data_IF_760964164973
#
_entry.id   IF_760964164973
#
_cell.length_a   1.000
_cell.length_b   1.000
_cell.length_c   1.000
_cell.angle_alpha   90.00
_cell.angle_beta   90.00
_cell.angle_gamma   90.00
#
_symmetry.space_group_name_H-M   'P 1'
#
loop_
_entity.id
_entity.type
_entity.pdbx_description
1 polymer ?
#
# COMPACT_ATOMS: atom_id res chain seq x y z
N UNK A 1 6.94 8.07 17.50
CA UNK A 1 8.09 7.12 18.27
C UNK A 1 9.14 7.60 17.67
N UNK A 2 10.19 7.36 18.58
CA UNK A 2 11.41 7.68 17.91
C UNK A 2 12.34 6.07 17.13
N UNK A 3 11.76 6.46 15.39
CA UNK A 3 12.93 5.37 15.00
C UNK A 3 14.31 6.32 14.95
N UNK A 4 15.18 5.08 14.75
CA UNK A 4 16.39 5.54 14.25
C UNK A 4 16.57 5.58 12.61
N UNK A 5 17.56 7.01 12.58
CA UNK A 5 17.23 7.75 11.53
C UNK A 5 18.56 7.00 10.67
N UNK A 6 18.70 6.32 9.48
CA UNK A 6 18.91 5.53 8.84
C UNK A 6 19.81 6.92 7.69
N UNK A 7 20.94 6.80 7.64
CA UNK A 7 22.25 7.41 7.73
C UNK A 7 22.83 7.19 6.00
N UNK A 8 23.27 6.13 5.89
CA UNK A 8 23.21 5.29 4.53
C UNK A 8 22.79 3.90 4.63
N UNK A 9 22.95 3.92 3.16
CA UNK A 9 22.73 2.23 2.75
C UNK A 9 23.88 1.62 1.78
N UNK A 10 24.75 0.90 1.82
CA UNK A 10 25.89 0.62 1.10
C UNK A 10 26.78 2.04 0.98
N UNK A 11 27.06 2.33 1.86
CA UNK A 11 27.48 4.07 1.72
C UNK A 11 26.59 5.00 0.86
N UNK A 12 25.89 4.82 0.23
CA UNK A 12 24.77 6.02 -0.51
C UNK A 12 24.19 6.50 0.66
N UNK A 13 23.14 7.93 0.50
CA UNK A 13 22.30 8.15 0.84
C UNK A 13 21.13 6.85 0.50
N UNK A 14 19.93 7.34 1.82
CA UNK A 14 18.77 6.56 1.66
C UNK A 14 18.31 6.75 0.54
N UNK A 15 17.70 6.12 -0.37
CA UNK A 15 16.36 6.88 -1.23
C UNK A 15 16.17 4.91 -1.53
N UNK A 16 14.75 5.04 -1.97
CA UNK A 16 13.99 4.27 -2.72
C UNK A 16 14.68 2.93 -3.48
N UNK A 17 15.85 3.75 -4.47
CA UNK A 17 16.62 2.81 -5.17
C UNK A 17 17.51 1.93 -4.72
N UNK A 18 18.13 2.58 -3.58
CA UNK A 18 18.59 1.91 -2.64
C UNK A 18 18.39 1.16 -1.59
N UNK A 19 17.53 1.20 -1.28
CA UNK A 19 16.48 0.32 -0.37
C UNK A 19 16.07 -0.91 -1.26
N UNK A 20 15.54 -1.10 -2.62
CA UNK A 20 14.85 -1.75 -3.66
C UNK A 20 16.16 -2.60 -3.79
N UNK A 21 17.20 -1.76 -4.60
CA UNK A 21 18.70 -2.93 -4.37
C UNK A 21 19.49 -3.46 -3.48
N UNK A 22 19.09 -3.06 -1.96
CA UNK A 22 19.33 -3.80 -0.85
C UNK A 22 18.63 -4.55 -0.28
N UNK A 23 17.53 -4.89 -0.60
CA UNK A 23 16.42 -5.97 -0.67
C UNK A 23 16.72 -7.02 -1.32
N UNK A 24 17.24 -6.77 -2.76
CA UNK A 24 17.68 -7.62 -3.87
C UNK A 24 18.86 -8.29 -3.42
N UNK A 25 20.21 -7.95 -3.63
CA UNK A 25 21.30 -8.11 -3.59
C UNK A 25 22.27 -8.40 -2.36
N UNK A 26 21.24 -7.88 -1.01
CA UNK A 26 22.03 -8.20 0.05
C UNK A 26 22.32 -6.91 0.54
N UNK A 27 22.69 -6.05 1.76
CA UNK A 27 22.92 -5.03 2.24
C UNK A 27 24.61 -5.11 2.38
N UNK A 28 25.86 -4.61 2.16
CA UNK A 28 27.65 -4.39 2.78
C UNK A 28 27.31 -3.84 4.60
N UNK A 29 26.47 -2.46 4.37
CA UNK A 29 26.74 -1.64 6.02
C UNK A 29 24.95 -0.76 5.53
N UNK A 30 24.81 -1.35 6.61
CA UNK A 30 23.92 -0.09 6.85
C UNK A 30 24.28 0.85 8.03
N UNK A 31 23.98 2.19 7.95
CA UNK A 31 24.31 3.47 9.16
C UNK A 31 23.42 3.65 9.56
N UNK A 32 22.80 4.06 11.09
CA UNK A 32 21.65 4.69 11.36
C UNK A 32 22.30 5.51 12.71
N UNK A 33 21.64 6.73 12.48
CA UNK A 33 21.97 7.48 14.05
C UNK A 33 20.76 7.16 15.15
N UNK A 34 21.48 7.19 16.34
CA UNK A 34 20.35 6.92 17.79
C UNK A 34 19.83 8.47 18.15
N UNK A 35 18.61 8.92 17.56
CA UNK A 35 18.75 10.30 18.03
C UNK A 35 18.48 10.33 19.38
N UNK A 36 18.26 9.44 20.21
CA UNK A 36 18.31 9.55 21.79
C UNK A 36 19.82 9.88 22.23
N UNK A 37 21.00 9.02 21.79
CA UNK A 37 22.19 9.54 22.18
C UNK A 37 23.07 10.24 20.81
N UNK A 38 22.49 10.27 19.93
CA UNK A 38 23.37 11.26 18.88
C UNK A 38 24.57 9.94 18.15
N UNK A 39 24.70 8.83 18.78
CA UNK A 39 25.71 8.05 17.89
C UNK A 39 25.34 7.17 16.61
N UNK A 40 26.57 7.22 15.90
CA UNK A 40 26.39 6.80 14.63
C UNK A 40 26.80 5.23 14.50
N UNK A 41 25.77 4.40 14.87
CA UNK A 41 26.25 2.82 14.24
C UNK A 41 26.47 2.47 12.87
N UNK A 42 27.04 1.71 12.74
CA UNK A 42 26.96 0.87 11.44
C UNK A 42 26.83 -0.99 11.58
N UNK A 43 26.12 -1.25 10.86
CA UNK A 43 25.69 -2.72 10.66
C UNK A 43 26.02 -3.16 9.64
N UNK A 44 27.24 -4.21 9.66
CA UNK A 44 27.65 -5.04 8.71
C UNK A 44 26.23 -5.96 8.41
N UNK A 45 25.07 -5.39 7.54
CA UNK A 45 24.17 -6.47 7.50
C UNK A 45 24.48 -7.14 5.99
N UNK A 46 24.90 -8.11 5.81
CA UNK A 46 24.94 -9.27 4.97
C UNK A 46 23.07 -9.54 4.44
N UNK A 47 22.41 -9.90 4.73
CA UNK A 47 21.26 -9.73 4.21
C UNK A 47 20.54 -8.39 4.46
N UNK A 48 19.23 -8.11 4.28
CA UNK A 48 18.40 -7.05 4.36
C UNK A 48 18.26 -7.31 6.08
N UNK A 49 18.02 -6.25 7.06
CA UNK A 49 17.69 -6.27 8.43
C UNK A 49 16.39 -6.28 8.28
N UNK A 50 15.61 -7.48 8.12
CA UNK A 50 14.14 -7.40 8.48
C UNK A 50 13.34 -6.81 9.69
N UNK A 51 11.98 -6.09 9.63
CA UNK A 51 11.17 -5.30 10.86
C UNK A 51 11.98 -4.04 10.76
N UNK A 52 12.87 -3.16 9.91
CA UNK A 52 13.20 -2.09 9.57
C UNK A 52 11.98 -1.44 8.74
N UNK A 53 10.88 -0.92 9.33
CA UNK A 53 10.10 0.07 8.46
C UNK A 53 10.76 1.47 8.06
N UNK A 54 10.58 2.17 6.65
CA UNK A 54 10.69 3.10 6.51
C UNK A 54 9.58 3.68 6.80
N UNK A 55 9.03 4.92 7.68
CA UNK A 55 8.73 5.70 8.14
C UNK A 55 8.29 6.94 6.72
N UNK A 56 7.20 6.67 5.89
CA UNK A 56 6.79 7.31 4.42
C UNK A 56 6.86 8.90 5.54
N UNK A 57 7.29 10.00 4.86
CA UNK A 57 7.47 11.44 5.59
C UNK A 57 8.05 12.40 4.19
N UNK A 58 6.83 13.68 5.52
CA UNK A 58 6.92 15.14 3.94
C UNK A 58 8.70 15.52 4.23
N UNK A 59 9.58 15.28 3.38
CA UNK A 59 10.83 15.74 2.91
C UNK A 59 11.05 16.60 2.20
N UNK A 60 11.79 17.47 1.90
CA UNK A 60 11.78 18.32 0.90
C UNK A 60 11.95 17.80 -0.67
N UNK A 61 12.33 16.95 -0.60
CA UNK A 61 12.38 16.54 -2.50
C UNK A 61 10.64 16.47 -2.58
N UNK A 62 10.12 15.49 -1.72
CA UNK A 62 8.37 15.47 -2.10
C UNK A 62 7.65 16.57 -2.22
N UNK A 63 8.37 17.84 -1.11
CA UNK A 63 7.72 19.34 -1.24
C UNK A 63 7.70 19.70 -2.42
N UNK A 64 9.10 19.63 -2.80
CA UNK A 64 9.62 20.05 -4.68
C UNK A 64 9.28 19.33 -5.53
N UNK A 65 8.57 18.48 -5.77
CA UNK A 65 7.67 17.42 -6.41
C UNK A 65 6.33 17.34 -6.34
N UNK A 66 5.86 18.24 -5.43
CA UNK A 66 4.60 18.38 -5.24
C UNK A 66 4.25 19.97 -6.26
N UNK A 67 5.37 20.78 -5.33
CA UNK A 67 5.41 21.84 -6.10
C UNK A 67 5.16 21.95 -8.02
N UNK A 68 6.05 20.81 -8.35
CA UNK A 68 6.52 20.90 -9.24
C UNK A 68 5.12 20.22 -10.49
N UNK A 69 4.18 19.33 -9.89
CA UNK A 69 3.26 18.53 -10.24
C UNK A 69 3.69 17.11 -10.86
N UNK A 70 4.68 17.13 -10.32
CA UNK A 70 5.11 15.93 -10.23
C UNK A 70 5.65 15.00 -8.98
N UNK A 71 4.87 15.17 -8.19
CA UNK A 71 4.77 14.17 -7.02
C UNK A 71 4.25 12.71 -7.25
N UNK A 72 4.90 11.39 -6.67
CA UNK A 72 4.34 10.17 -6.77
C UNK A 72 3.20 10.19 -6.20
N UNK A 73 1.95 10.43 -6.77
CA UNK A 73 0.52 9.96 -5.89
C UNK A 73 0.71 8.91 -4.60
N UNK A 74 1.13 7.58 -5.00
CA UNK A 74 1.82 6.33 -4.17
C UNK A 74 2.62 7.05 -2.41
N UNK A 75 3.77 7.63 -3.59
CA UNK A 75 4.02 8.29 -1.98
C UNK A 75 3.36 9.06 -0.64
N UNK A 76 2.53 9.55 -1.63
CA UNK A 76 1.35 10.63 -0.73
C UNK A 76 0.75 9.71 -0.27
N UNK A 77 0.27 8.44 -0.72
CA UNK A 77 -1.00 8.13 -0.32
C UNK A 77 -0.20 7.05 0.74
N UNK A 78 0.93 6.80 0.93
CA UNK A 78 2.20 6.08 2.20
C UNK A 78 1.72 6.69 3.31
N UNK A 79 2.22 8.23 3.36
CA UNK A 79 2.20 8.34 4.36
C UNK A 79 0.67 8.63 5.39
N UNK A 80 -0.58 9.36 4.52
CA UNK A 80 -1.75 9.02 4.80
C UNK A 80 -1.98 7.35 5.57
N UNK A 81 -1.70 6.46 4.50
CA UNK A 81 -2.15 5.13 5.21
C UNK A 81 -1.33 4.59 6.11
N UNK A 82 -0.05 5.14 6.12
CA UNK A 82 0.65 4.98 7.71
C UNK A 82 -0.16 5.32 8.99
N UNK A 83 -0.61 6.60 9.01
CA UNK A 83 -1.41 7.15 10.21
C UNK A 83 -0.64 8.91 10.12
N UNK A 84 0.18 8.92 9.26
CA UNK A 84 1.21 10.59 9.83
C UNK A 84 0.69 11.66 9.06
N UNK A 85 -1.08 11.52 8.62
CA UNK A 85 -1.81 12.27 7.72
C UNK A 85 -1.29 13.92 8.28
N UNK A 86 -1.27 14.52 9.53
CA UNK A 86 -0.65 15.39 9.92
C UNK A 86 0.31 16.19 9.78
N UNK A 87 1.71 15.54 8.87
CA UNK A 87 2.66 15.22 8.91
C UNK A 87 2.17 16.64 7.04
N UNK A 88 1.22 16.58 6.51
CA UNK A 88 0.31 17.24 5.53
C UNK A 88 0.30 18.83 5.74
N UNK A 89 0.46 19.20 7.05
CA UNK A 89 0.63 20.34 7.51
C UNK A 89 1.73 21.12 6.54
N UNK A 90 2.99 20.25 6.33
CA UNK A 90 3.95 20.72 5.58
C UNK A 90 3.84 20.97 4.37
N UNK A 91 2.96 20.16 3.71
CA UNK A 91 2.78 20.25 1.90
C UNK A 91 1.66 21.58 1.38
N UNK A 92 1.23 21.88 2.56
CA UNK A 92 0.08 23.04 2.37
C UNK A 92 0.36 24.01 0.61
N UNK A 93 1.78 24.40 1.24
CA UNK A 93 2.51 26.00 0.73
C UNK A 93 2.55 25.12 -0.82
N UNK A 94 3.09 23.73 -0.77
CA UNK A 94 3.07 23.29 -2.25
C UNK A 94 1.88 22.60 -3.13
N UNK A 95 0.91 22.15 -2.48
CA UNK A 95 -0.65 22.01 -3.02
C UNK A 95 -0.62 23.15 -3.36
N UNK A 96 -0.97 24.53 -2.69
CA UNK A 96 -1.21 25.96 -3.19
C UNK A 96 -0.44 26.35 -4.20
N UNK A 97 0.84 25.90 -4.05
CA UNK A 97 0.94 26.48 -6.00
C UNK A 97 1.18 25.43 -6.49
N UNK A 98 0.56 24.39 -6.59
CA UNK A 98 0.39 23.33 -7.80
C UNK A 98 -1.15 23.71 -8.79
N UNK A 99 -1.69 23.63 -7.49
CA UNK A 99 -3.09 24.35 -8.08
C UNK A 99 -3.64 25.75 -8.59
N UNK A 100 -2.42 26.37 -8.19
CA UNK A 100 -2.26 27.65 -9.06
C UNK A 100 -1.30 27.78 -10.42
N UNK A 101 -1.83 28.55 -11.53
CA UNK A 101 -1.87 28.56 -12.75
C UNK A 101 -0.53 28.45 -12.96
N UNK A 102 0.48 28.13 -13.31
CA UNK A 102 2.04 28.67 -14.10
C UNK A 102 1.84 30.13 -13.62
N UNK A 103 0.98 30.74 -14.58
CA UNK A 103 1.62 32.78 -14.58
C UNK A 103 1.66 32.79 -13.05
N UNK A 104 0.60 32.75 -12.28
CA UNK A 104 0.48 33.12 -10.77
C UNK A 104 1.91 32.46 -9.78
N UNK A 105 2.60 31.19 -9.97
CA UNK A 105 3.93 31.04 -9.79
C UNK A 105 5.12 32.15 -9.80
N UNK A 106 4.80 33.13 -10.68
CA UNK A 106 5.44 33.93 -11.23
C UNK A 106 5.82 35.29 -10.35
N UNK A 107 4.30 35.92 -10.09
CA UNK A 107 3.72 37.15 -9.69
C UNK A 107 3.56 37.01 -7.98
N UNK A 108 3.12 35.86 -7.30
CA UNK A 108 2.37 35.11 -6.87
C UNK A 108 2.32 35.99 -5.50
N UNK A 109 4.20 36.17 -4.97
CA UNK A 109 4.32 37.29 -3.96
C UNK A 109 4.04 38.66 -3.85
N UNK A 110 3.11 39.09 -5.07
CA UNK A 110 2.53 39.95 -5.19
C UNK A 110 1.22 40.22 -5.31
N UNK A 111 0.29 38.85 -4.74
CA UNK A 111 -0.75 38.81 -5.14
C UNK A 111 -1.39 38.65 -3.16
N UNK A 112 -2.17 39.43 -3.23
CA UNK A 112 -2.75 39.32 -1.99
C UNK A 112 -3.83 38.04 -1.70
N UNK A 113 -4.03 37.82 -0.29
CA UNK A 113 -4.26 36.39 0.55
C UNK A 113 -5.64 36.51 -0.23
N UNK A 114 -6.48 37.05 -0.58
CA UNK A 114 -7.99 36.77 -0.92
C UNK A 114 -7.85 36.11 -2.45
N UNK A 115 -7.13 37.01 -3.15
CA UNK A 115 -6.60 36.85 -4.33
C UNK A 115 -6.44 35.73 -4.92
N UNK A 116 -5.58 35.09 -4.01
CA UNK A 116 -4.67 34.13 -4.02
C UNK A 116 -5.83 33.03 -4.03
N UNK A 117 -6.45 33.04 -3.07
CA UNK A 117 -7.23 31.86 -1.94
C UNK A 117 -8.07 31.87 -2.99
N UNK A 118 -8.98 32.86 -3.91
CA UNK A 118 -9.96 33.06 -4.68
C UNK A 118 -9.87 32.37 -6.11
N UNK A 119 -7.88 31.98 -6.77
CA UNK A 119 -7.32 31.53 -7.23
C UNK A 119 -7.17 30.27 -7.11
N UNK A 120 -6.79 29.67 -5.83
CA UNK A 120 -6.68 28.37 -5.88
C UNK A 120 -8.08 28.01 -5.63
N UNK A 121 -9.15 27.97 -5.23
CA UNK A 121 -10.70 27.69 -5.50
C UNK A 121 -11.47 27.32 -6.57
N UNK A 122 -10.53 28.57 -7.78
CA UNK A 122 -10.77 28.31 -8.86
C UNK A 122 -10.14 27.15 -10.31
N UNK A 123 -9.00 26.09 -8.83
CA UNK A 123 -9.17 24.86 -9.92
C UNK A 123 -9.32 24.27 -10.42
N UNK A 124 -9.31 23.73 -11.75
CA UNK A 124 -9.48 22.77 -11.88
C UNK A 124 -9.42 21.21 -11.76
N UNK A 125 -7.95 21.30 -11.26
CA UNK A 125 -7.03 20.54 -10.29
C UNK A 125 -8.03 19.61 -9.35
N UNK A 126 -8.69 18.74 -9.55
CA UNK A 126 -9.37 17.86 -8.66
C UNK A 126 -8.76 16.93 -7.64
N UNK A 127 -7.53 16.54 -7.95
CA UNK A 127 -6.66 15.31 -7.15
C UNK A 127 -5.78 16.36 -6.18
N UNK A 128 -5.37 17.43 -6.27
CA UNK A 128 -4.42 18.44 -5.61
C UNK A 128 -4.98 19.21 -4.35
N UNK A 129 -6.78 19.51 -5.14
CA UNK A 129 -7.60 20.06 -3.97
C UNK A 129 -8.12 19.74 -3.09
N UNK A 130 -7.86 17.49 -3.07
CA UNK A 130 -8.29 17.12 -2.29
C UNK A 130 -7.48 16.53 -1.48
N UNK A 131 -6.18 16.86 -1.83
CA UNK A 131 -4.98 16.51 -1.25
C UNK A 131 -4.35 17.84 -0.23
N UNK A 132 -4.60 19.38 -0.61
CA UNK A 132 -5.19 20.33 -0.46
C UNK A 132 -5.64 20.58 0.87
N UNK A 133 -6.99 19.67 0.89
CA UNK A 133 -7.88 19.83 2.04
C UNK A 133 -7.43 18.99 3.01
N UNK A 134 -6.55 18.21 2.84
CA UNK A 134 -5.57 17.21 4.09
C UNK A 134 -5.20 18.40 4.72
N UNK A 135 -4.13 18.85 4.14
CA UNK A 135 -3.11 19.90 4.26
C UNK A 135 -3.88 20.50 5.27
N UNK A 136 -5.05 21.72 5.01
CA UNK A 136 -5.91 22.31 5.53
C UNK A 136 -6.40 21.73 6.81
N UNK A 137 -6.65 20.33 6.91
CA UNK A 137 -7.70 19.78 8.09
C UNK A 137 -6.13 19.59 8.86
N UNK A 138 -4.78 19.35 8.70
CA UNK A 138 -3.82 18.99 9.49
C UNK A 138 -3.54 20.00 10.26
N UNK A 139 -3.83 21.63 9.28
CA UNK A 139 -3.66 22.87 10.36
C UNK A 139 -4.69 23.14 10.70
N UNK A 140 -5.67 22.45 11.30
CA UNK A 140 -7.21 23.02 12.07
C UNK A 140 -7.87 23.80 11.40
N UNK A 141 -7.85 23.98 10.10
CA UNK A 141 -8.76 24.90 8.70
C UNK A 141 -9.63 24.40 8.19
N UNK A 142 -10.61 23.69 9.29
CA UNK A 142 -11.53 23.16 8.74
C UNK A 142 -12.62 23.82 7.85
N UNK A 143 -12.67 24.80 7.76
CA UNK A 143 -13.35 25.82 6.66
C UNK A 143 -13.03 26.05 5.28
N UNK A 144 -11.26 25.80 5.03
CA UNK A 144 -10.47 25.77 3.63
C UNK A 144 -10.55 24.21 3.25
N UNK A 145 -10.53 23.44 4.70
CA UNK A 145 -10.54 21.90 4.09
C UNK A 145 -12.44 21.40 3.03
N UNK A 146 -13.28 22.40 4.38
CA UNK A 146 -14.54 22.12 3.07
C UNK A 146 -14.39 22.67 1.68
N UNK A 147 -14.24 23.88 2.16
CA UNK A 147 -14.02 24.61 0.51
C UNK A 147 -13.05 24.23 -0.43
N UNK A 148 -12.13 23.38 -0.42
CA UNK A 148 -11.27 22.52 -1.48
C UNK A 148 -12.21 21.56 -1.58
N UNK A 149 -12.87 20.28 -0.49
CA UNK A 149 -13.43 19.36 -0.92
C UNK A 149 -14.99 19.90 -1.74
N UNK A 150 -15.95 20.66 -1.28
CA UNK A 150 -16.96 20.82 -2.15
C UNK A 150 -16.26 21.48 -4.03
N UNK A 151 -15.27 22.76 -4.13
CA UNK A 151 -14.57 22.91 -5.15
C UNK A 151 -13.69 22.06 -5.65
N UNK A 152 -13.48 20.70 -5.47
CA UNK A 152 -12.88 19.21 -5.76
C UNK A 152 -14.27 18.49 -6.83
N UNK A 153 -15.48 18.68 -6.19
CA UNK A 153 -16.80 17.53 -5.78
C UNK A 153 -17.61 18.18 -7.33
N UNK A 154 -17.30 20.16 -6.76
CA UNK A 154 -18.15 20.77 -7.74
C UNK A 154 -17.79 20.62 -9.49
N UNK A 155 -16.44 20.28 -9.38
CA UNK A 155 -15.75 20.17 -10.81
C UNK A 155 -15.58 19.02 -11.20
N UNK A 156 -15.41 17.57 -10.42
CA UNK A 156 -15.91 16.33 -10.70
C UNK A 156 -17.28 16.17 -11.28
N UNK A 157 -18.50 16.83 -10.83
CA UNK A 157 -19.74 17.11 -11.29
C UNK A 157 -19.91 17.57 -12.87
N UNK A 158 -19.10 19.20 -12.61
CA UNK A 158 -19.01 19.39 -13.75
C UNK A 158 -18.43 18.96 -15.24
N UNK A 159 -17.55 17.69 -15.05
CA UNK A 159 -17.07 17.74 -15.76
C UNK A 159 -17.24 15.54 -15.93
N UNK A 160 -18.73 15.48 -16.02
CA UNK A 160 -19.12 14.48 -15.94
C UNK A 160 -18.14 13.25 -15.64
N UNK A 161 -17.37 13.15 -14.90
CA UNK A 161 -16.15 12.41 -14.10
C UNK A 161 -17.38 11.33 -13.17
N UNK A 162 -17.67 10.39 -13.50
CA UNK A 162 -18.71 9.28 -12.59
C UNK A 162 -17.75 8.64 -11.88
N UNK A 163 -16.37 8.31 -12.04
CA UNK A 163 -15.23 7.30 -11.56
C UNK A 163 -14.27 7.82 -11.73
N UNK A 164 -14.09 7.82 -10.26
CA UNK A 164 -12.35 8.14 -9.84
C UNK A 164 -12.23 6.83 -8.95
N UNK A 165 -10.40 7.22 -8.88
CA UNK A 165 -9.77 6.43 -8.17
C UNK A 165 -10.91 6.18 -6.38
N UNK A 166 -10.75 5.27 -5.70
CA UNK A 166 -11.12 5.10 -4.83
C UNK A 166 -10.34 5.72 -3.56
N UNK A 167 -9.29 5.52 -3.42
CA UNK A 167 -8.11 6.46 -2.60
C UNK A 167 -8.77 7.81 -2.54
N UNK A 168 -9.53 8.44 -3.91
CA UNK A 168 -9.87 9.98 -3.60
C UNK A 168 -11.02 10.13 -2.73
N UNK A 169 -12.18 9.10 -3.07
CA UNK A 169 -13.18 9.23 -2.21
C UNK A 169 -13.27 8.47 -0.71
N UNK A 170 -11.86 7.84 -0.71
CA UNK A 170 -11.66 7.24 0.81
C UNK A 170 -10.90 8.55 1.17
N UNK A 171 -9.84 9.73 0.80
CA UNK A 171 -9.88 10.98 1.22
C UNK A 171 -10.50 11.53 2.00
N UNK A 172 -11.69 11.80 0.84
CA UNK A 172 -13.01 12.70 0.77
C UNK A 172 -13.33 12.17 2.67
N UNK A 173 -13.97 10.80 2.69
CA UNK A 173 -14.27 10.64 3.63
C UNK A 173 -13.55 11.01 4.91
N UNK A 174 -12.67 10.37 4.91
CA UNK A 174 -11.13 11.11 5.75
C UNK A 174 -11.30 11.93 6.46
N UNK A 175 -11.19 12.77 5.67
CA UNK A 175 -11.24 14.08 6.00
C UNK A 175 -12.87 14.60 6.32
N UNK A 176 -13.60 14.04 6.11
CA UNK A 176 -14.68 14.54 6.77
C UNK A 176 -15.50 14.05 8.06
N UNK A 177 -14.85 12.78 8.51
CA UNK A 177 -14.96 11.94 9.50
C UNK A 177 -14.22 13.17 10.25
N UNK A 178 -13.12 13.11 9.95
CA UNK A 178 -11.95 14.23 11.13
C UNK A 178 -12.65 15.76 11.42
N UNK A 179 -13.21 16.36 10.16
CA UNK A 179 -14.06 17.82 10.26
C UNK A 179 -15.40 17.17 11.69
N UNK A 180 -15.68 16.08 11.52
CA UNK A 180 -16.96 15.54 12.35
C UNK A 180 -16.38 15.59 13.60
N UNK A 181 -15.33 15.30 13.64
CA UNK A 181 -14.78 14.80 15.15
C UNK A 181 -14.29 16.05 15.57
N UNK A 182 -14.19 17.15 15.20
CA UNK A 182 -13.47 18.52 15.35
C UNK A 182 -14.07 19.15 16.10
N UNK A 183 -15.45 18.61 15.94
CA UNK A 183 -17.28 19.75 16.17
C UNK A 183 -17.42 19.01 17.64
N UNK A 184 -17.10 17.96 17.69
CA UNK A 184 -17.42 17.24 18.71
C UNK A 184 -18.36 16.12 18.39
N UNK A 185 -19.26 15.68 16.99
CA UNK A 185 -20.07 15.38 16.98
C UNK A 185 -19.68 13.62 16.65
N UNK A 186 -19.30 12.91 17.82
CA UNK A 186 -18.65 11.92 17.62
C UNK A 186 -19.28 10.41 17.08
N UNK A 187 -20.85 10.54 17.90
CA UNK A 187 -21.36 9.58 17.21
C UNK A 187 -21.78 9.57 15.54
N UNK A 188 -21.62 11.06 14.90
CA UNK A 188 -21.92 11.13 13.85
C UNK A 188 -20.97 10.29 13.20
N UNK A 189 -19.45 10.96 13.58
CA UNK A 189 -18.32 10.77 13.08
C UNK A 189 -17.88 8.85 13.06
N UNK A 190 -18.50 8.33 14.19
CA UNK A 190 -18.44 6.87 14.17
C UNK A 190 -19.02 5.65 13.05
N UNK A 191 -20.75 6.62 13.18
CA UNK A 191 -20.90 6.36 11.63
C UNK A 191 -20.68 6.17 10.14
N UNK A 192 -20.10 7.85 10.02
CA UNK A 192 -19.49 7.97 8.86
C UNK A 192 -18.17 7.31 8.66
N UNK A 193 -17.47 7.14 9.31
CA UNK A 193 -16.26 5.67 9.67
C UNK A 193 -16.79 4.84 9.59
N UNK A 194 -17.27 3.72 10.01
CA UNK A 194 -18.07 2.61 9.24
C UNK A 194 -18.62 2.48 8.33
N UNK A 195 -19.10 3.65 7.75
CA UNK A 195 -19.87 3.90 5.89
C UNK A 195 -18.99 3.81 5.43
N UNK A 196 -17.52 4.11 5.33
CA UNK A 196 -16.25 4.62 4.80
C UNK A 196 -15.39 3.35 4.30
N UNK A 197 -15.17 2.65 5.68
CA UNK A 197 -14.72 1.68 5.94
C UNK A 197 -15.54 0.39 5.18
N UNK A 198 -16.24 0.57 5.46
CA UNK A 198 -17.89 -0.06 4.10
C UNK A 198 -17.59 0.28 3.06
N UNK A 199 -17.44 1.08 2.85
CA UNK A 199 -17.44 1.18 1.22
C UNK A 199 -15.83 1.37 1.03
N UNK A 200 -15.17 1.27 1.21
CA UNK A 200 -13.46 1.29 1.15
C UNK A 200 -12.76 0.01 2.27
N UNK A 201 -12.96 -0.78 1.78
CA UNK A 201 -12.52 -1.74 3.16
C UNK A 201 -11.19 -1.74 2.98
N UNK A 202 -10.61 -1.29 1.89
CA UNK A 202 -9.15 -1.54 1.40
C UNK A 202 -8.16 -0.29 1.81
N UNK A 203 -8.46 0.22 2.06
CA UNK A 203 -7.92 1.66 2.41
C UNK A 203 -7.33 1.47 4.21
N UNK A 204 -6.07 1.53 4.14
CA UNK A 204 -5.48 1.81 5.94
C UNK A 204 -5.54 3.07 6.52
N UNK A 205 -5.59 4.02 6.11
CA UNK A 205 -5.73 4.86 6.45
C UNK A 205 -7.43 5.36 6.84
N UNK A 206 -8.37 4.60 6.41
CA UNK A 206 -9.92 5.19 6.97
C UNK A 206 -10.11 3.44 8.17
N UNK A 207 -9.69 2.79 7.71
CA UNK A 207 -9.46 1.22 9.09
C UNK A 207 -9.03 1.78 10.50
N UNK A 208 -7.70 2.95 10.10
CA UNK A 208 -6.84 2.97 11.39
C UNK A 208 -7.88 4.35 12.08
N UNK A 209 -8.23 5.45 11.19
CA UNK A 209 -9.47 6.00 11.45
C UNK A 209 -10.38 5.84 12.17
N UNK A 210 -11.48 4.67 11.65
CA UNK A 210 -12.19 3.87 12.42
C UNK A 210 -12.08 3.15 13.89
N UNK A 211 -10.88 2.62 13.95
CA UNK A 211 -10.39 1.99 14.95
C UNK A 211 -10.00 3.10 16.06
N UNK A 212 -9.66 4.14 15.62
CA UNK A 212 -9.32 5.43 16.98
C UNK A 212 -10.79 5.87 17.19
N UNK A 213 -11.58 5.98 16.27
CA UNK A 213 -12.74 6.79 16.42
C UNK A 213 -13.87 5.81 17.13
N UNK A 214 -14.05 4.20 16.69
CA UNK A 214 -14.80 3.36 17.53
C UNK A 214 -14.16 2.81 19.33
N UNK A 215 -13.28 3.96 19.73
CA UNK A 215 -12.19 3.06 20.88
C UNK A 215 -12.00 1.97 21.37
N UNK A 216 -11.99 0.79 19.59
CA UNK A 216 -11.29 -0.30 19.16
C UNK A 216 -9.82 -0.06 19.11
N UNK A 217 -9.10 0.19 20.09
CA UNK A 217 -7.60 0.55 19.57
C UNK A 217 -7.26 -0.96 19.60
N UNK A 218 -6.66 -1.53 18.54
CA UNK A 218 -6.44 -2.67 18.26
C UNK A 218 -6.83 -4.19 17.00
N UNK A 219 -8.37 -3.38 17.04
CA UNK A 219 -9.23 -3.81 15.59
C UNK A 219 -8.79 -3.02 14.70
N UNK A 220 -7.93 -3.48 14.30
CA UNK A 220 -7.30 -3.26 12.26
C UNK A 220 -8.28 -4.42 11.69
N UNK A 221 -9.89 -3.52 11.27
CA UNK A 221 -10.61 -4.68 10.96
C UNK A 221 -10.32 -5.73 9.79
N UNK A 222 -10.35 -6.77 10.37
CA UNK A 222 -9.53 -7.84 9.47
C UNK A 222 -10.63 -8.18 8.47
N UNK A 223 -9.78 -8.58 7.09
CA UNK A 223 -10.46 -9.45 6.20
C UNK A 223 -11.50 -10.38 6.72
N UNK A 224 -12.78 -10.37 6.28
CA UNK A 224 -13.58 -11.57 6.91
C UNK A 224 -13.29 -12.96 6.50
N UNK A 225 -12.27 -13.16 5.53
CA UNK A 225 -11.16 -14.38 5.62
C UNK A 225 -10.02 -14.81 6.57
N UNK A 226 -9.66 -13.76 7.45
CA UNK A 226 -8.74 -14.20 8.15
C UNK A 226 -9.22 -15.04 8.76
N UNK A 227 -7.99 -15.74 9.24
CA UNK A 227 -8.68 -17.33 10.21
C UNK A 227 -9.48 -18.53 10.08
N UNK A 228 -10.14 -18.21 8.31
CA UNK A 228 -10.80 -18.91 8.01
C UNK A 228 -9.91 -19.25 6.59
N UNK A 229 -11.12 -20.84 5.89
CA UNK A 229 -10.57 -21.35 5.28
C UNK A 229 -10.69 -20.59 3.74
N UNK A 230 -9.25 -20.68 3.06
CA UNK A 230 -9.73 -19.66 2.09
C UNK A 230 -10.61 -20.19 1.04
N UNK A 231 -11.64 -19.81 0.48
CA UNK A 231 -12.43 -19.58 0.11
C UNK A 231 -12.74 -20.05 -1.45
N UNK A 232 -11.39 -20.25 -2.32
CA UNK A 232 -11.50 -20.64 -3.55
C UNK A 232 -10.64 -21.71 -3.65
N UNK A 233 -11.36 -22.90 -3.69
CA UNK A 233 -10.18 -24.13 -4.04
C UNK A 233 -10.16 -24.20 -5.88
N UNK A 234 -9.24 -23.79 -6.04
CA UNK A 234 -8.52 -23.68 -7.45
C UNK A 234 -7.90 -24.57 -8.21
N UNK A 235 -7.95 -24.97 -9.38
CA UNK A 235 -7.38 -26.11 -10.07
C UNK A 235 -6.98 -24.85 -11.66
N UNK A 236 -5.70 -24.56 -11.97
CA UNK A 236 -5.55 -23.65 -12.58
C UNK A 236 -4.28 -23.87 -13.85
N UNK A 237 -4.16 -23.95 -15.19
CA UNK A 237 -3.14 -24.26 -15.79
C UNK A 237 -1.94 -23.30 -15.46
N UNK A 238 -0.86 -24.03 -15.13
CA UNK A 238 0.74 -23.30 -15.03
C UNK A 238 0.97 -23.03 -16.15
N UNK A 239 0.82 -21.39 -16.38
CA UNK A 239 1.42 -21.01 -17.77
C UNK A 239 1.85 -19.32 -17.77
N UNK A 240 2.97 -19.11 -18.20
CA UNK A 240 3.48 -18.03 -17.94
C UNK A 240 3.50 -17.56 -19.38
N UNK A 241 2.44 -16.12 -19.64
CA UNK A 241 2.75 -15.10 -21.11
C UNK A 241 3.82 -15.15 -21.25
N UNK A 242 5.07 -14.52 -20.23
CA UNK A 242 6.13 -13.86 -20.13
C UNK A 242 6.83 -14.99 -20.41
N UNK A 243 6.52 -16.31 -20.31
CA UNK A 243 7.97 -17.30 -20.61
C UNK A 243 9.36 -16.72 -19.73
N UNK A 244 8.98 -16.17 -18.65
CA UNK A 244 10.23 -16.32 -18.03
C UNK A 244 10.26 -17.48 -16.62
N UNK A 245 9.12 -18.04 -16.35
CA UNK A 245 8.54 -19.34 -15.62
C UNK A 245 8.24 -20.35 -16.74
N UNK A 246 8.81 -21.55 -16.31
CA UNK A 246 7.92 -22.64 -17.30
C UNK A 246 6.59 -22.99 -17.22
N UNK A 247 6.34 -23.36 -18.02
CA UNK A 247 4.57 -24.16 -18.22
C UNK A 247 5.06 -25.54 -17.27
N UNK A 248 3.65 -26.10 -17.07
CA UNK A 248 3.64 -26.66 -16.03
C UNK A 248 2.44 -27.73 -15.99
N UNK A 249 2.10 -28.98 -15.48
CA UNK A 249 0.87 -29.23 -15.07
C UNK A 249 0.12 -28.19 -14.42
N UNK A 250 -1.48 -28.38 -14.68
CA UNK A 250 -2.49 -27.73 -13.68
C UNK A 250 -2.09 -27.52 -12.14
N UNK A 251 -1.80 -26.73 -11.34
CA UNK A 251 -1.54 -26.47 -10.19
C UNK A 251 -3.15 -26.34 -9.36
N UNK A 252 -3.32 -27.63 -8.06
CA UNK A 252 -4.25 -26.89 -7.80
C UNK A 252 -3.94 -26.72 -6.19
N UNK A 253 -4.71 -25.46 -5.54
CA UNK A 253 -4.84 -25.24 -4.00
C UNK A 253 -4.84 -26.87 -2.85
N UNK A 254 -5.66 -27.77 -3.22
CA UNK A 254 -5.97 -28.78 -2.66
C UNK A 254 -4.68 -29.90 -2.41
N UNK A 255 -3.87 -29.94 -3.82
CA UNK A 255 -3.37 -30.93 -3.87
C UNK A 255 -1.69 -30.26 -3.38
N UNK A 256 -1.31 -28.88 -3.32
CA UNK A 256 -0.42 -27.97 -2.96
C UNK A 256 -0.45 -27.73 -1.55
N UNK A 257 -1.70 -27.82 -0.75
CA UNK A 257 -1.85 -27.67 0.27
C UNK A 257 -1.47 -29.23 1.29
N UNK A 258 -1.52 -30.08 0.44
CA UNK A 258 -1.32 -31.67 1.03
C UNK A 258 0.39 -31.48 1.12
N UNK A 259 1.05 -30.94 0.09
CA UNK A 259 2.35 -31.18 0.17
C UNK A 259 2.99 -29.80 1.52
N UNK A 260 2.31 -29.44 2.15
CA UNK A 260 2.59 -27.76 2.98
C UNK A 260 3.12 -28.71 3.87
N UNK A 261 4.64 -28.10 5.01
CA UNK A 261 4.15 -28.63 6.35
C UNK A 261 3.76 -28.23 7.43
N UNK A 262 3.49 -28.21 8.55
CA UNK A 262 2.96 -27.61 9.51
C UNK A 262 3.56 -26.12 9.88
N UNK A 263 3.53 -25.14 9.65
CA UNK A 263 4.35 -23.95 9.79
C UNK A 263 5.09 -23.25 9.02
N UNK A 264 4.80 -23.86 7.54
CA UNK A 264 5.05 -23.35 5.94
C UNK A 264 3.86 -22.72 5.69
N UNK A 265 4.27 -21.85 4.54
CA UNK A 265 2.94 -20.64 4.31
C UNK A 265 3.26 -21.24 2.95
N UNK A 266 2.18 -20.73 2.08
CA UNK A 266 1.71 -20.75 0.67
C UNK A 266 1.46 -18.97 0.37
N UNK A 267 1.89 -18.45 -0.31
CA UNK A 267 1.88 -17.37 -0.78
C UNK A 267 0.68 -17.47 -2.43
N UNK A 268 -0.37 -16.79 -1.71
CA UNK A 268 -1.34 -16.58 -3.26
C UNK A 268 -1.69 -15.55 -3.75
N UNK A 269 -0.78 -14.91 -4.77
CA UNK A 269 -1.24 -13.30 -5.29
C UNK A 269 -1.91 -13.67 -6.66
N UNK A 270 -3.27 -12.80 -6.03
CA UNK A 270 -4.50 -12.31 -7.19
C UNK A 270 -3.63 -10.99 -8.13
N UNK A 271 -3.54 -10.76 -9.38
CA UNK A 271 -3.71 -9.74 -10.32
C UNK A 271 -4.56 -9.36 -11.27
N UNK A 272 -5.57 -10.08 -11.00
CA UNK A 272 -6.34 -9.91 -12.17
C UNK A 272 -5.77 -9.33 -13.83
N UNK A 273 -6.13 -8.63 -14.47
CA UNK A 273 -5.78 -8.42 -15.63
C UNK A 273 -3.91 -8.47 -15.74
N UNK A 274 -3.45 -7.84 -14.42
CA UNK A 274 -2.32 -7.70 -14.72
C UNK A 274 -1.24 -9.03 -14.70
N UNK A 275 -0.47 -9.36 -15.26
CA UNK A 275 0.57 -10.12 -15.38
C UNK A 275 1.84 -9.61 -14.00
N UNK A 276 1.82 -8.48 -14.34
CA UNK A 276 3.19 -7.38 -13.40
C UNK A 276 2.47 -6.29 -13.32
N UNK A 277 3.02 -5.25 -12.13
CA UNK A 277 2.71 -3.63 -12.19
C UNK A 277 3.79 -3.09 -11.11
N UNK A 278 3.95 -1.82 -10.87
CA UNK A 278 5.10 -1.68 -9.97
C UNK A 278 4.80 -1.76 -8.61
N UNK A 279 3.52 -2.05 -8.15
CA UNK A 279 2.81 -2.28 -6.69
C UNK A 279 3.68 -3.80 -6.80
N UNK A 280 2.98 -5.08 -7.43
CA UNK A 280 3.68 -6.41 -7.51
C UNK A 280 5.42 -6.14 -7.45
N UNK A 281 6.18 -5.55 -8.10
CA UNK A 281 7.58 -5.51 -7.80
C UNK A 281 8.25 -5.74 -7.08
N UNK A 282 7.54 -4.72 -5.84
CA UNK A 282 7.76 -3.50 -4.63
C UNK A 282 7.46 -5.69 -3.66
N UNK A 283 6.28 -6.16 -3.95
CA UNK A 283 6.25 -7.45 -3.16
C UNK A 283 6.98 -8.35 -3.64
N UNK A 284 7.87 -8.33 -4.72
CA UNK A 284 8.61 -9.59 -4.96
C UNK A 284 10.03 -9.65 -4.46
N UNK A 285 10.51 -7.93 -4.35
CA UNK A 285 11.92 -7.66 -3.77
C UNK A 285 11.91 -8.07 -2.49
N UNK A 286 10.59 -7.54 -1.31
CA UNK A 286 10.47 -8.48 -0.10
C UNK A 286 10.34 -9.83 -0.47
N UNK A 287 9.82 -10.30 -1.41
CA UNK A 287 9.69 -11.70 -1.11
C UNK A 287 11.15 -12.65 -1.61
N UNK A 288 11.92 -11.64 -2.08
CA UNK A 288 13.63 -12.24 -2.14
C UNK A 288 14.22 -12.27 -1.01
N UNK A 289 14.06 -10.94 -0.31
CA UNK A 289 14.91 -11.07 0.88
C UNK A 289 14.58 -11.82 2.49
N UNK A 290 12.97 -12.47 2.31
CA UNK A 290 12.20 -12.96 3.01
C UNK A 290 12.48 -14.31 2.92
N UNK A 291 12.69 -14.79 1.95
CA UNK A 291 13.01 -16.25 1.32
C UNK A 291 14.23 -16.52 1.67
N UNK A 292 15.32 -15.31 1.46
CA UNK A 292 16.82 -15.70 1.89
C UNK A 292 16.88 -15.79 3.33
N UNK A 293 16.25 -15.38 4.06
CA UNK A 293 15.84 -15.42 5.59
C UNK A 293 15.60 -17.09 6.30
N UNK A 294 14.27 -17.12 5.57
CA UNK A 294 13.97 -18.56 5.99
C UNK A 294 13.51 -19.25 4.92
N UNK A 295 13.87 -19.94 3.98
CA UNK A 295 13.99 -20.71 2.77
C UNK A 295 13.03 -21.83 2.96
N UNK A 296 12.92 -22.49 3.59
CA UNK A 296 11.84 -23.39 4.52
C UNK A 296 10.50 -23.14 4.92
N UNK A 297 10.64 -21.45 4.90
CA UNK A 297 8.92 -21.06 5.67
C UNK A 297 8.00 -21.03 4.71
N UNK A 298 8.59 -20.35 3.44
CA UNK A 298 7.93 -20.18 1.87
C UNK A 298 7.82 -21.37 1.14
N UNK A 299 6.75 -22.17 1.15
CA UNK A 299 6.94 -23.39 0.49
C UNK A 299 6.43 -22.92 -0.83
N UNK A 300 5.56 -22.31 -1.19
CA UNK A 300 5.27 -21.77 -2.49
C UNK A 300 4.96 -20.69 -3.01
N UNK A 301 4.83 -20.41 -3.81
CA UNK A 301 4.03 -19.05 -4.29
C UNK A 301 3.70 -19.47 -5.38
N UNK A 302 2.12 -18.97 -5.39
CA UNK A 302 1.25 -18.80 -6.56
C UNK A 302 0.38 -17.76 -7.12
N UNK A 303 0.99 -17.18 -8.26
CA UNK A 303 0.44 -16.00 -8.82
C UNK A 303 -0.35 -16.30 -10.17
N UNK A 304 -1.67 -15.84 -9.79
CA UNK A 304 -3.10 -15.67 -10.38
C UNK A 304 -3.21 -14.78 -11.54
N UNK A 305 -2.97 -15.04 -12.43
CA UNK A 305 -3.29 -13.64 -13.50
C UNK A 305 -4.09 -13.72 -14.76
N UNK A 306 -5.21 -12.88 -14.96
CA UNK A 306 -5.81 -12.93 -16.41
C UNK A 306 -5.22 -12.97 -17.50
N UNK A 307 -4.20 -11.97 -17.37
CA UNK A 307 -3.36 -11.90 -18.69
C UNK A 307 -3.65 -12.97 -19.57
N UNK A 308 -4.04 -12.19 -20.65
CA UNK A 308 -3.75 -13.08 -22.21
C UNK A 308 -3.59 -12.76 -23.20
N UNK A 309 -2.89 -11.92 -23.12
CA UNK A 309 -2.37 -11.25 -24.39
C UNK A 309 -0.97 -11.68 -24.71
N UNK A 310 -0.09 -10.84 -25.81
CA UNK A 310 1.42 -11.10 -25.97
C UNK A 310 1.57 -10.21 -25.26
N UNK A 311 3.03 -11.06 -24.48
CA UNK A 311 3.72 -10.11 -23.70
C UNK A 311 4.27 -8.66 -23.63
N UNK A 312 4.87 -8.56 -25.27
CA UNK A 312 5.02 -7.26 -26.07
C UNK A 312 3.98 -6.05 -26.15
N UNK A 313 2.87 -6.56 -25.39
CA UNK A 313 1.80 -5.69 -25.15
C UNK A 313 1.30 -4.98 -23.81
N UNK A 314 2.74 -5.24 -23.09
CA UNK A 314 2.21 -4.94 -21.68
C UNK A 314 3.55 -4.13 -21.69
N UNK A 315 2.97 -2.81 -21.23
CA UNK A 315 4.18 -2.03 -20.54
C UNK A 315 5.28 -2.66 -19.64
N UNK A 316 4.85 -3.47 -18.84
CA UNK A 316 5.80 -4.11 -17.78
C UNK A 316 6.28 -5.50 -18.74
N UNK A 317 6.36 -5.82 -19.44
CA UNK A 317 7.28 -6.56 -20.15
C UNK A 317 8.77 -7.00 -20.17
N UNK A 318 9.56 -5.43 -20.39
CA UNK A 318 10.85 -5.34 -20.25
C UNK A 318 10.99 -4.73 -18.52
N UNK A 319 10.21 -4.41 -17.91
CA UNK A 319 10.76 -3.81 -16.99
C UNK A 319 10.35 -4.70 -15.77
N UNK A 320 10.19 -5.74 -15.80
CA UNK A 320 9.96 -6.83 -14.60
C UNK A 320 11.16 -7.59 -14.38
N UNK A 321 12.48 -7.03 -13.58
CA UNK A 321 13.68 -7.27 -14.12
C UNK A 321 13.37 -8.16 -13.09
N UNK A 322 12.73 -8.06 -12.04
CA UNK A 322 13.28 -8.78 -10.00
C UNK A 322 12.78 -10.14 -10.38
N UNK A 323 11.76 -10.75 -11.69
CA UNK A 323 11.40 -12.06 -11.47
C UNK A 323 12.99 -13.02 -11.73
N UNK A 324 13.47 -12.60 -12.69
CA UNK A 324 15.04 -13.59 -12.80
C UNK A 324 15.88 -13.40 -11.45
N UNK A 325 16.16 -12.38 -11.01
CA UNK A 325 16.57 -12.56 -9.43
C UNK A 325 15.49 -13.49 -8.77
N UNK A 326 14.51 -13.37 -8.32
CA UNK A 326 13.42 -14.19 -7.93
C UNK A 326 14.12 -15.68 -8.23
N UNK A 327 14.05 -15.90 -9.35
CA UNK A 327 14.47 -17.47 -10.30
C UNK A 327 15.66 -17.65 -9.65
N UNK A 328 16.83 -17.01 -9.95
CA UNK A 328 18.18 -17.24 -8.97
C UNK A 328 18.41 -17.69 -7.89
N UNK A 329 17.31 -16.85 -7.03
CA UNK A 329 17.44 -17.08 -5.60
C UNK A 329 16.62 -18.39 -5.08
N UNK A 330 16.12 -19.00 -6.27
CA UNK A 330 15.53 -20.16 -5.60
C UNK A 330 14.18 -20.67 -5.37
N UNK A 331 13.62 -19.52 -5.51
CA UNK A 331 11.92 -19.23 -4.55
C UNK A 331 10.53 -20.04 -5.17
N UNK A 332 10.14 -20.96 -4.68
CA UNK A 332 8.83 -21.86 -5.43
C UNK A 332 8.18 -20.86 -5.88
N UNK A 333 8.32 -20.52 -7.22
CA UNK A 333 7.09 -19.74 -8.12
C UNK A 333 6.58 -19.66 -8.98
N UNK A 334 5.05 -20.01 -9.43
CA UNK A 334 3.95 -20.38 -9.97
C UNK A 334 3.29 -19.50 -11.02
N UNK A 335 3.19 -19.60 -12.22
CA UNK A 335 2.20 -18.16 -12.70
C UNK A 335 1.13 -19.27 -13.16
N UNK A 336 -0.18 -19.12 -12.77
CA UNK A 336 -1.37 -19.25 -12.78
C UNK A 336 -2.21 -18.60 -13.86
N UNK A 337 -2.38 -19.16 -14.85
CA UNK A 337 -3.36 -18.70 -16.46
C UNK A 337 -5.22 -18.86 -15.74
N UNK A 338 -5.77 -17.48 -15.72
CA UNK A 338 -7.45 -17.43 -15.25
C UNK A 338 -7.83 -16.63 -16.34
N UNK A 339 -7.68 -17.04 -17.40
CA UNK A 339 -8.19 -16.27 -18.58
C UNK A 339 -10.09 -15.00 -18.13
N UNK A 340 -10.72 -15.79 -17.78
CA UNK A 340 -12.03 -15.48 -17.26
C UNK A 340 -12.00 -14.85 -15.71
N UNK A 341 -11.03 -14.19 -15.42
CA UNK A 341 -10.63 -13.82 -14.30
C UNK A 341 -11.72 -14.03 -13.09
N UNK A 342 -11.42 -15.62 -12.93
CA UNK A 342 -12.68 -16.28 -11.97
C UNK A 342 -12.02 -15.98 -10.11
N UNK A 343 -10.74 -16.04 -10.23
CA UNK A 343 -10.27 -15.56 -8.91
C UNK A 343 -10.45 -14.37 -8.09
N UNK A 344 -10.45 -13.08 -8.97
CA UNK A 344 -10.83 -11.94 -8.74
C UNK A 344 -12.60 -11.97 -8.42
N UNK A 345 -13.37 -12.76 -9.63
CA UNK A 345 -14.57 -12.71 -9.04
C UNK A 345 -15.14 -13.53 -8.06
N UNK A 346 -14.40 -14.28 -7.25
CA UNK A 346 -14.73 -15.46 -6.37
C UNK A 346 -14.30 -15.05 -4.99
N UNK A 347 -12.84 -14.68 -4.89
CA UNK A 347 -12.10 -13.72 -3.89
C UNK A 347 -12.69 -12.30 -3.65
N UNK A 348 -13.45 -11.78 -4.71
CA UNK A 348 -14.00 -9.86 -4.67
C UNK A 348 -13.32 -9.49 -4.59
N UNK A 349 -11.70 -9.46 -5.39
CA UNK A 349 -10.39 -8.66 -5.08
C UNK A 349 -11.09 -7.03 -6.05
N UNK A 350 -10.61 -6.11 -4.87
CA UNK A 350 -10.57 -4.81 -5.20
C UNK A 350 -9.59 -3.97 -5.91
N UNK A 351 -8.21 -4.46 -5.35
CA UNK A 351 -7.08 -4.09 -5.83
C UNK A 351 -5.97 -5.05 -6.05
N UNK A 352 -4.66 -4.79 -7.36
CA UNK A 352 -3.81 -5.58 -7.55
C UNK A 352 -2.39 -5.19 -6.89
N UNK A 353 -1.32 -5.72 -6.60
CA UNK A 353 -1.84 -7.39 -6.72
C UNK A 353 -2.42 -7.51 -4.71
N UNK A 354 -3.12 -8.63 -4.93
CA UNK A 354 -3.88 -8.45 -3.57
C UNK A 354 -2.92 -10.13 -3.25
N UNK A 355 -3.03 -10.23 -1.76
CA UNK A 355 -2.26 -11.13 -1.39
C UNK A 355 -2.77 -11.86 -0.30
N UNK A 356 -2.51 -13.33 -0.38
CA UNK A 356 -3.03 -14.11 0.66
C UNK A 356 -2.10 -15.27 0.98
N UNK A 357 -1.43 -14.97 2.18
CA UNK A 357 -1.16 -16.18 3.37
C UNK A 357 -1.38 -17.11 4.07
N UNK A 358 -1.56 -18.01 3.19
CA UNK A 358 -2.11 -19.81 4.17
C UNK A 358 -1.27 -20.36 4.36
N UNK A 359 -1.60 -21.12 6.01
CA UNK A 359 -0.89 -22.18 6.43
C UNK A 359 -0.97 -23.49 5.45
N UNK A 360 -1.03 -24.48 6.43
CA UNK A 360 -0.79 -26.21 5.88
C UNK A 360 -2.20 -26.56 5.95
N UNK A 361 -3.23 -25.85 6.87
CA UNK A 361 -4.92 -25.74 6.72
C UNK A 361 -5.51 -25.53 5.81
N UNK A 362 -4.85 -24.45 4.70
CA UNK A 362 -5.57 -23.68 4.01
C UNK A 362 -5.87 -22.44 4.57
N UNK A 363 -5.77 -22.15 5.75
CA UNK A 363 -6.47 -20.81 6.73
C UNK A 363 -5.89 -19.89 6.12
N UNK A 364 -6.25 -18.88 5.81
CA UNK A 364 -5.58 -17.33 5.54
C UNK A 364 -5.10 -17.05 7.04
N UNK A 365 -3.71 -16.72 7.38
CA UNK A 365 -2.99 -15.83 8.18
C UNK A 365 -3.11 -14.70 7.97
N UNK A 366 -2.66 -14.04 6.91
CA UNK A 366 -2.55 -12.35 6.46
C UNK A 366 -3.35 -12.30 4.97
N UNK A 367 -3.90 -11.33 4.84
CA UNK A 367 -4.45 -10.07 3.83
C UNK A 367 -3.29 -8.76 3.18
N UNK A 368 -2.70 -9.25 3.94
CA UNK A 368 -1.36 -7.83 3.81
C UNK A 368 -0.21 -8.23 2.98
N UNK A 369 0.16 -6.98 2.14
CA UNK A 369 1.43 -7.27 1.26
C UNK A 369 2.70 -7.63 2.12
N UNK A 370 3.39 -7.80 0.94
CA UNK A 370 4.89 -8.40 1.97
C UNK A 370 5.31 -6.62 1.50
N UNK A 371 5.07 -5.79 0.63
CA UNK A 371 5.67 -4.69 0.31
C UNK A 371 6.05 -3.80 1.59
N UNK A 372 5.96 -3.91 2.93
CA UNK A 372 6.38 -3.86 4.75
C UNK A 372 6.65 -5.08 5.29
N UNK A 373 6.58 -5.63 4.43
CA UNK A 373 6.89 -7.39 5.72
C UNK A 373 5.72 -7.81 6.41
N UNK A 374 4.66 -6.53 7.04
CA UNK A 374 3.00 -6.58 7.37
C UNK A 374 3.07 -8.29 7.66
N UNK A 375 2.60 -8.24 5.89
CA UNK A 375 1.88 -9.68 5.65
C UNK A 375 2.72 -10.73 6.12
N UNK A 376 3.82 -11.01 6.17
CA UNK A 376 4.54 -11.79 6.75
C UNK A 376 4.97 -12.13 8.07
N UNK A 377 4.77 -11.31 9.14
CA UNK A 377 4.99 -10.91 10.49
C UNK A 377 4.21 -11.32 11.13
N UNK A 378 2.76 -11.22 10.17
CA UNK A 378 1.70 -10.73 10.89
C UNK A 378 1.12 -12.35 10.92
N UNK A 379 1.10 -13.19 9.36
CA UNK A 379 1.32 -14.54 9.18
C UNK A 379 1.82 -15.95 10.31
N UNK A 380 3.09 -15.08 10.60
CA UNK A 380 4.30 -15.90 11.97
C UNK A 380 3.10 -15.82 12.87
N UNK A 381 2.89 -14.24 13.91
CA UNK A 381 2.19 -14.45 14.88
C UNK A 381 0.79 -15.04 14.83
N UNK A 382 0.39 -14.86 14.05
CA UNK A 382 -1.24 -15.70 13.78
C UNK A 382 -0.98 -17.12 13.79
N UNK A 383 -0.22 -17.54 13.13
CA UNK A 383 0.03 -18.93 12.98
C UNK A 383 0.54 -19.79 14.36
N UNK A 384 1.22 -19.12 15.23
CA UNK A 384 1.78 -19.44 16.26
C UNK A 384 0.38 -18.79 17.53
N UNK A 385 -0.52 -18.87 17.07
CA UNK A 385 -1.52 -18.08 18.19
C UNK A 385 -2.82 -19.04 18.14
N UNK A 386 -2.99 -20.08 19.20
CA UNK A 386 -3.98 -21.01 19.12
C UNK A 386 -5.56 -20.10 19.37
N UNK A 387 -5.52 -18.77 19.27
CA UNK A 387 -6.44 -17.79 19.55
C UNK A 387 -7.26 -17.44 18.71
N UNK A 388 -6.40 -17.19 17.60
CA UNK A 388 -6.28 -17.25 16.45
C UNK A 388 -7.06 -17.94 15.31
N UNK A 389 -7.38 -18.98 15.94
CA UNK A 389 -8.13 -20.39 15.42
C UNK A 389 -9.72 -20.66 16.10
N UNK A 390 -9.88 -19.53 17.03
CA UNK A 390 -10.85 -19.98 17.48
C UNK A 390 -11.78 -19.42 17.25
N UNK A 391 -13.04 -20.04 16.26
CA UNK A 391 -14.24 -19.68 16.23
C UNK A 391 -14.85 -18.42 16.90
N UNK A 392 -15.09 -17.47 16.65
CA UNK A 392 -15.58 -16.35 17.58
C UNK A 392 -17.13 -16.95 18.11
N UNK A 393 -17.71 -16.66 19.48
CA UNK A 393 -18.69 -17.61 20.01
C UNK A 393 -19.72 -17.18 19.57
N UNK A 394 -20.53 -18.12 18.53
CA UNK A 394 -21.91 -17.18 17.71
C UNK A 394 -22.62 -16.96 18.77
N UNK A 395 -22.98 -15.42 18.76
CA UNK A 395 -24.12 -14.60 19.10
C UNK A 395 -25.25 -14.38 18.31
#
# INVERSE_FOLDING_TARGET
>A
MPGWLILQIDGLAPSDDALARSKRDGINMVAFQNPETEEIWSIPAGTWPHGIKVIPCVNDGLITDVKSSNADFQALHAIWNHGDWVEFAKLKDAFETAVLPLWANLIGRFMDSAHRQARIFASEDINNLVLLALSYKALGQDDLARQAIDTAEYNREKQGMHRMPSQYFGLIWFIDVLMKLGIGASEEALEMAETAVAGYPELNGLRRLYASVSNREGLIFWSPLLGKPFPYAYRLPQHDPFATWPDGPPVSLPDTLETLQKGQFLLVYCLGEYRTNGPFQQELENLIALYQLDPDKIADVHVITAYNKDPENSFWWDKNQVEAQLKSTGVPYRVLSDPQDSATAQLKVEAYPTLYILNHEGIVLSVEGLAEEDGYWQAIGRNQDPAFFQDDPTD
#
